data_IF_857735355852
#
_entry.id   IF_857735355852
#
_cell.length_a   1.000
_cell.length_b   1.000
_cell.length_c   1.000
_cell.angle_alpha   90.00
_cell.angle_beta   90.00
_cell.angle_gamma   90.00
#
_symmetry.space_group_name_H-M   'P 1'
#
loop_
_entity.id
_entity.type
_entity.pdbx_description
1 polymer ?
#
# COMPACT_ATOMS: atom_id res chain seq x y z
N UNK A 1 13.80 -10.74 -19.82
CA UNK A 1 14.21 -10.55 -18.47
C UNK A 1 13.48 -11.27 -17.88
N UNK A 2 14.62 -11.97 -16.85
CA UNK A 2 14.29 -13.20 -15.70
C UNK A 2 12.92 -12.66 -14.87
N UNK A 3 12.19 -13.75 -14.62
CA UNK A 3 10.88 -12.96 -13.86
C UNK A 3 11.39 -12.23 -12.74
N UNK A 4 12.45 -12.44 -11.74
CA UNK A 4 12.52 -12.26 -10.07
C UNK A 4 13.31 -10.63 -10.68
N UNK A 5 14.28 -10.08 -12.10
CA UNK A 5 14.43 -8.66 -11.92
C UNK A 5 12.94 -8.09 -11.78
N UNK A 6 11.96 -8.17 -12.13
CA UNK A 6 10.92 -7.26 -12.59
C UNK A 6 10.36 -7.06 -10.89
N UNK A 7 9.82 -8.02 -10.18
CA UNK A 7 9.57 -7.52 -8.52
C UNK A 7 11.10 -6.32 -8.24
N UNK A 8 12.15 -7.15 -7.81
CA UNK A 8 12.97 -6.30 -7.33
C UNK A 8 13.36 -4.74 -7.71
N UNK A 9 13.08 -4.85 -9.27
CA UNK A 9 13.08 -3.20 -9.33
C UNK A 9 12.08 -2.51 -9.50
N UNK A 10 10.70 -2.91 -9.10
CA UNK A 10 8.95 -2.56 -8.83
C UNK A 10 9.32 -2.00 -7.69
N UNK A 11 9.34 -2.27 -6.49
CA UNK A 11 9.68 -2.92 -5.31
C UNK A 11 10.52 -1.41 -5.17
N UNK A 12 11.61 -1.46 -5.65
CA UNK A 12 13.08 -0.30 -5.50
C UNK A 12 12.02 1.02 -5.69
N UNK A 13 11.37 1.16 -7.35
CA UNK A 13 10.84 2.22 -7.18
C UNK A 13 10.22 2.80 -6.39
N UNK A 14 9.16 1.93 -5.68
CA UNK A 14 7.75 2.50 -5.24
C UNK A 14 8.06 2.50 -4.12
N UNK A 15 8.79 1.72 -3.25
CA UNK A 15 8.91 1.21 -1.97
C UNK A 15 10.26 1.97 -1.50
N UNK A 16 11.13 1.97 -2.27
CA UNK A 16 12.79 2.33 -1.83
C UNK A 16 13.03 3.54 -1.91
N UNK A 17 13.65 4.52 -1.10
CA UNK A 17 13.86 6.39 -1.46
C UNK A 17 12.72 6.98 -1.41
N UNK A 18 13.46 8.32 -1.45
CA UNK A 18 12.55 9.48 -1.58
C UNK A 18 12.48 10.22 -2.83
N UNK A 19 11.19 9.35 -3.36
CA UNK A 19 10.48 9.91 -4.20
C UNK A 19 9.51 11.02 -3.70
N UNK A 20 9.72 12.64 -4.50
CA UNK A 20 8.54 13.42 -3.88
C UNK A 20 7.61 13.08 -4.67
N UNK A 21 7.46 11.98 -5.85
CA UNK A 21 5.87 11.26 -6.53
C UNK A 21 5.33 10.81 -5.04
N UNK A 22 3.91 11.36 -5.02
CA UNK A 22 2.86 10.92 -3.73
C UNK A 22 2.21 10.19 -4.62
N UNK A 23 2.66 9.08 -5.42
CA UNK A 23 1.92 7.73 -5.45
C UNK A 23 1.03 7.17 -4.87
N UNK A 24 -0.23 7.41 -4.36
CA UNK A 24 -0.65 6.70 -3.42
C UNK A 24 -1.58 5.35 -3.83
N UNK A 25 -1.50 5.29 -5.23
CA UNK A 25 -2.55 3.80 -5.73
C UNK A 25 -0.78 3.30 -6.52
N UNK A 26 -0.93 1.84 -6.77
CA UNK A 26 0.24 1.45 -7.28
C UNK A 26 -0.62 0.24 -7.89
N UNK A 27 -0.73 -0.46 -8.82
CA UNK A 27 -1.14 -1.51 -9.96
C UNK A 27 -0.03 -2.45 -10.31
N UNK A 28 -0.06 -3.80 -9.92
CA UNK A 28 0.96 -4.56 -10.29
C UNK A 28 0.51 -5.59 -11.22
N UNK A 29 0.78 -6.17 -11.82
CA UNK A 29 0.09 -7.09 -12.51
C UNK A 29 1.67 -8.79 -12.98
N UNK A 30 1.33 -9.17 -12.17
CA UNK A 30 2.95 -9.92 -12.16
C UNK A 30 2.40 -11.85 -11.54
N UNK A 31 3.40 -12.62 -12.16
CA UNK A 31 3.65 -13.82 -10.85
C UNK A 31 3.99 -13.08 -10.00
N UNK A 32 4.06 -14.08 -8.82
CA UNK A 32 4.84 -13.95 -7.71
C UNK A 32 5.14 -15.29 -6.97
N UNK A 33 6.36 -15.53 -6.55
CA UNK A 33 6.99 -17.05 -6.04
C UNK A 33 7.37 -17.01 -4.55
N UNK A 34 7.93 -17.62 -4.10
CA UNK A 34 8.37 -17.56 -3.07
C UNK A 34 10.02 -16.79 -3.33
N UNK A 35 10.46 -17.31 -4.23
CA UNK A 35 11.79 -16.49 -4.51
C UNK A 35 11.71 -15.29 -4.68
N UNK A 36 10.80 -14.65 -5.26
CA UNK A 36 10.54 -13.39 -5.67
C UNK A 36 9.99 -12.76 -4.30
N UNK A 37 9.57 -12.89 -3.62
CA UNK A 37 9.48 -12.79 -2.02
C UNK A 37 11.09 -12.51 -0.95
N UNK A 38 11.57 -13.29 -0.89
CA UNK A 38 13.21 -13.53 -0.62
C UNK A 38 13.21 -12.29 -1.23
N UNK A 39 13.70 -11.98 -2.42
CA UNK A 39 14.07 -11.08 -3.37
C UNK A 39 13.53 -9.82 -2.93
N UNK A 40 12.24 -9.12 -2.49
CA UNK A 40 11.64 -8.00 -2.11
C UNK A 40 12.30 -7.81 -1.24
N UNK A 41 12.21 -8.78 -0.36
CA UNK A 41 12.98 -8.09 1.20
C UNK A 41 14.23 -7.76 1.22
N UNK A 42 15.29 -8.69 0.31
CA UNK A 42 16.52 -7.95 0.05
C UNK A 42 16.67 -6.64 -0.66
N UNK A 43 15.47 -6.50 -1.13
CA UNK A 43 15.33 -5.24 -1.80
C UNK A 43 15.08 -3.63 -0.95
N UNK A 44 14.05 -4.54 -0.27
CA UNK A 44 13.88 -3.41 1.00
C UNK A 44 14.58 -3.23 2.08
N UNK A 45 15.03 -4.29 2.15
CA UNK A 45 16.42 -4.06 3.11
C UNK A 45 17.76 -3.39 3.13
N UNK A 46 18.37 -3.30 1.86
CA UNK A 46 19.38 -2.89 1.10
C UNK A 46 19.13 -1.82 0.31
N UNK A 47 17.64 -1.49 0.27
CA UNK A 47 17.63 -0.29 -0.49
C UNK A 47 18.38 -0.18 -1.93
N UNK A 48 18.29 -1.21 -2.75
CA UNK A 48 19.13 -1.49 -3.65
C UNK A 48 17.98 -2.57 -4.85
N UNK A 49 17.57 -1.99 -5.96
CA UNK A 49 17.22 -3.04 -6.96
C UNK A 49 17.72 -4.42 -7.23
N UNK A 50 18.73 -4.56 -7.40
CA UNK A 50 19.13 -5.80 -7.46
C UNK A 50 20.84 -6.28 -6.45
N UNK A 51 20.02 -6.83 -5.12
CA UNK A 51 20.90 -7.18 -3.89
C UNK A 51 21.72 -8.45 -4.12
N UNK A 52 22.89 -8.43 -3.90
CA UNK A 52 23.28 -9.72 -4.10
C UNK A 52 22.93 -10.37 -3.13
N UNK A 53 22.66 -12.25 -3.31
CA UNK A 53 22.13 -12.93 -2.76
C UNK A 53 22.82 -13.81 -2.11
N UNK A 54 23.57 -14.17 -2.14
CA UNK A 54 25.05 -15.09 -1.88
C UNK A 54 26.23 -14.72 -1.63
N UNK A 55 26.87 -14.63 -0.37
CA UNK A 55 28.13 -13.81 -0.32
C UNK A 55 29.18 -14.95 1.01
N UNK A 56 30.17 -14.48 0.18
CA UNK A 56 31.37 -15.18 1.01
C UNK A 56 31.57 -13.98 2.66
N UNK A 57 31.97 -14.89 3.82
CA UNK A 57 31.84 -13.78 5.12
C UNK A 57 32.91 -13.11 4.73
N UNK A 58 33.78 -12.96 4.19
CA UNK A 58 35.67 -12.35 4.14
C UNK A 58 35.60 -11.03 3.81
N UNK A 59 34.45 -11.10 2.64
CA UNK A 59 34.60 -9.34 2.01
C UNK A 59 32.97 -9.03 1.45
N UNK A 60 32.52 -8.93 2.53
CA UNK A 60 30.93 -8.84 2.25
C UNK A 60 30.67 -7.10 1.21
N UNK A 61 29.19 -7.12 0.53
CA UNK A 61 29.43 -6.49 -0.42
C UNK A 61 28.62 -5.26 0.59
N UNK A 62 28.69 -3.58 0.23
CA UNK A 62 28.74 -2.51 0.61
C UNK A 62 27.40 -1.96 -0.05
N UNK A 63 27.30 -1.06 0.62
CA UNK A 63 25.83 -0.35 0.15
C UNK A 63 26.33 1.26 0.52
N UNK A 64 25.54 1.88 -0.08
CA UNK A 64 25.51 3.45 0.35
C UNK A 64 25.18 4.13 -1.05
N UNK A 65 26.04 5.39 -0.98
CA UNK A 65 25.94 6.45 -2.28
C UNK A 65 26.75 6.30 -3.09
N UNK A 66 26.56 6.89 -4.30
CA UNK A 66 27.64 7.32 -5.10
C UNK A 66 27.36 8.84 -5.60
N UNK A 67 28.41 9.86 -5.00
CA UNK A 67 28.37 10.96 -5.51
C UNK A 67 28.73 11.29 -6.89
N UNK A 68 28.29 11.93 -8.05
CA UNK A 68 28.62 11.83 -9.10
C UNK A 68 28.67 12.89 -9.72
N UNK A 69 29.58 13.52 -10.14
CA UNK A 69 29.73 14.50 -10.67
C UNK A 69 29.39 14.84 -12.48
N UNK A 70 28.99 16.24 -12.62
CA UNK A 70 28.76 17.02 -13.58
C UNK A 70 29.86 16.52 -14.88
N UNK A 71 29.13 15.71 -15.89
CA UNK A 71 30.72 15.88 -17.11
C UNK A 71 31.00 14.36 -16.92
N UNK A 72 30.60 13.30 -16.18
CA UNK A 72 30.93 12.15 -16.00
C UNK A 72 29.75 11.03 -16.83
N UNK A 73 30.72 10.31 -17.80
CA UNK A 73 29.98 9.63 -18.24
C UNK A 73 30.08 8.17 -17.82
N UNK A 74 28.88 7.88 -17.61
CA UNK A 74 28.30 6.30 -16.97
C UNK A 74 27.93 5.39 -18.19
N UNK A 75 28.71 4.58 -18.16
CA UNK A 75 28.29 3.06 -18.75
C UNK A 75 27.28 2.32 -18.23
N UNK A 76 26.09 2.29 -19.31
CA UNK A 76 25.14 1.46 -18.91
C UNK A 76 25.82 -0.34 -19.03
N UNK A 77 24.89 -1.19 -18.14
CA UNK A 77 25.04 -2.67 -18.64
C UNK A 77 25.03 -2.68 -20.40
N UNK A 78 23.75 -1.82 -20.58
CA UNK A 78 23.87 -2.15 -22.27
C UNK A 78 24.80 -1.18 -23.47
N UNK A 79 25.59 -1.10 -22.92
CA UNK A 79 27.19 -0.55 -23.19
C UNK A 79 26.92 1.10 -23.90
N UNK A 80 25.12 1.32 -23.69
CA UNK A 80 24.94 2.80 -23.92
C UNK A 80 25.46 3.97 -22.87
N UNK A 81 26.00 5.27 -23.41
CA UNK A 81 27.07 5.83 -21.97
C UNK A 81 25.98 6.89 -21.80
N UNK A 82 25.98 7.79 -20.79
CA UNK A 82 24.72 8.14 -20.25
C UNK A 82 25.71 9.78 -19.67
N UNK A 83 25.65 10.52 -20.43
CA UNK A 83 26.60 11.98 -19.76
C UNK A 83 25.45 12.47 -18.70
N UNK A 84 26.27 12.48 -17.86
CA UNK A 84 26.11 13.32 -16.28
C UNK A 84 26.02 14.82 -16.31
N UNK A 85 24.62 15.62 -16.80
CA UNK A 85 24.62 16.97 -16.78
C UNK A 85 24.29 17.95 -15.85
N UNK A 86 24.41 17.41 -14.74
CA UNK A 86 24.46 17.87 -13.49
C UNK A 86 24.54 16.89 -11.79
N UNK A 87 25.50 17.52 -11.15
CA UNK A 87 25.91 16.21 -10.21
C UNK A 87 25.38 15.70 -9.57
N UNK A 88 25.01 14.39 -9.36
CA UNK A 88 23.63 13.72 -8.88
C UNK A 88 24.19 12.79 -7.62
N UNK A 89 23.61 12.67 -6.66
CA UNK A 89 23.47 11.21 -5.51
C UNK A 89 22.86 10.20 -6.31
N UNK A 90 23.51 9.09 -5.93
CA UNK A 90 22.83 7.84 -6.84
C UNK A 90 22.52 6.89 -5.38
N UNK A 91 21.61 6.00 -5.36
CA UNK A 91 22.07 4.71 -4.67
C UNK A 91 23.11 3.94 -5.24
N UNK A 92 24.36 3.24 -4.98
CA UNK A 92 25.23 2.61 -5.08
C UNK A 92 25.61 1.27 -4.24
N UNK A 93 26.28 0.18 -5.02
CA UNK A 93 26.30 -0.90 -4.73
C UNK A 93 28.12 -1.10 -4.82
N UNK A 94 28.71 -1.86 -4.21
CA UNK A 94 30.30 -1.65 -4.06
C UNK A 94 30.37 -2.84 -3.80
N UNK A 95 31.10 -4.21 -4.55
CA UNK A 95 31.55 -5.55 -3.78
C UNK A 95 33.29 -5.97 -4.20
N UNK A 96 33.84 -5.38 -2.95
CA UNK A 96 35.44 -5.16 -2.78
C UNK A 96 36.15 -6.51 -3.89
N UNK A 97 35.74 -7.46 -3.61
CA UNK A 97 36.25 -8.81 -4.60
C UNK A 97 36.41 -8.89 -5.84
N UNK A 98 35.28 -7.86 -6.58
CA UNK A 98 35.02 -7.91 -8.05
C UNK A 98 35.17 -6.69 -8.54
N UNK A 99 34.90 -5.54 -7.97
CA UNK A 99 34.75 -4.61 -8.92
C UNK A 99 36.01 -3.38 -8.80
N UNK A 100 37.02 -3.97 -7.68
CA UNK A 100 38.32 -2.85 -7.48
C UNK A 100 38.22 -1.25 -7.25
N UNK A 101 38.28 -0.66 -8.13
CA UNK A 101 38.21 1.20 -7.55
C UNK A 101 36.81 1.34 -8.23
N UNK A 102 35.89 0.59 -8.59
CA UNK A 102 34.27 0.85 -9.53
C UNK A 102 32.87 0.07 -8.92
N UNK A 103 32.36 1.12 -8.73
CA UNK A 103 30.88 0.74 -8.24
C UNK A 103 29.54 0.72 -9.70
N UNK A 104 28.67 0.35 -8.57
CA UNK A 104 27.60 -0.02 -9.60
C UNK A 104 26.69 1.60 -8.61
N UNK A 105 26.08 2.30 -9.65
CA UNK A 105 24.85 3.45 -9.43
C UNK A 105 23.74 3.54 -9.83
N UNK A 106 22.64 2.99 -9.06
CA UNK A 106 21.14 3.41 -9.72
C UNK A 106 20.54 4.75 -10.57
N UNK A 107 20.85 4.45 -11.59
CA UNK A 107 20.86 5.93 -12.06
C UNK A 107 18.92 6.12 -12.85
N UNK A 108 17.82 6.59 -11.97
CA UNK A 108 16.84 7.11 -12.87
C UNK A 108 16.50 7.38 -14.17
N UNK A 109 15.45 6.61 -13.97
CA UNK A 109 15.27 6.20 -15.56
C UNK A 109 16.05 5.89 -16.89
N UNK A 110 17.19 5.72 -16.79
CA UNK A 110 18.27 4.63 -16.75
C UNK A 110 18.78 3.36 -17.09
N UNK A 111 18.69 3.09 -15.25
CA UNK A 111 19.11 1.81 -14.39
C UNK A 111 20.80 1.61 -14.10
N UNK A 112 21.15 0.30 -13.84
CA UNK A 112 22.27 0.76 -12.88
C UNK A 112 23.41 0.72 -13.92
N UNK A 113 24.48 1.60 -13.49
CA UNK A 113 25.58 2.04 -14.21
C UNK A 113 26.46 1.71 -13.50
N UNK A 114 27.90 1.71 -14.48
CA UNK A 114 29.58 1.77 -13.35
C UNK A 114 30.23 2.68 -13.13
N UNK A 115 30.66 3.31 -12.47
CA UNK A 115 31.69 4.21 -12.37
C UNK A 115 32.36 3.67 -11.83
N UNK A 116 34.43 4.43 -11.67
CA UNK A 116 35.40 4.60 -11.25
C UNK A 116 35.08 5.68 -9.85
N UNK A 117 35.54 4.92 -8.94
CA UNK A 117 35.59 6.09 -7.75
C UNK A 117 37.45 6.32 -8.03
N UNK A 118 37.43 7.95 -8.31
CA UNK A 118 38.97 8.63 -8.34
C UNK A 118 39.39 9.74 -7.62
N UNK A 119 40.37 9.70 -6.74
CA UNK A 119 40.55 10.91 -6.12
C UNK A 119 40.65 12.03 -7.17
N UNK A 120 39.30 12.40 -7.56
CA UNK A 120 39.34 13.71 -8.08
C UNK A 120 37.67 13.99 -8.60
N UNK A 121 36.90 13.44 -7.96
CA UNK A 121 35.27 14.39 -8.26
C UNK A 121 33.94 12.94 -7.67
N UNK A 122 34.50 11.97 -8.25
CA UNK A 122 33.18 10.42 -7.31
C UNK A 122 33.65 10.08 -6.33
N UNK A 123 32.46 10.23 -5.67
CA UNK A 123 32.72 8.95 -4.12
C UNK A 123 31.94 8.27 -3.65
N UNK A 124 32.54 7.04 -3.20
CA UNK A 124 31.40 6.60 -2.80
C UNK A 124 31.59 6.95 -1.15
N UNK A 125 30.24 6.90 -0.30
CA UNK A 125 29.32 6.60 0.64
C UNK A 125 28.89 6.20 1.34
N UNK A 126 29.62 4.92 2.05
CA UNK A 126 28.96 3.36 3.06
C UNK A 126 27.56 3.88 4.16
N UNK A 127 26.36 3.22 3.99
CA UNK A 127 25.62 3.35 4.47
C UNK A 127 26.29 3.61 6.16
N UNK A 128 27.04 2.42 6.96
CA UNK A 128 27.62 2.68 7.87
C UNK A 128 27.64 3.95 8.17
N UNK A 129 28.49 5.13 7.45
CA UNK A 129 28.59 6.31 7.96
C UNK A 129 27.54 6.95 8.09
N UNK A 130 26.21 6.79 7.10
CA UNK A 130 25.00 7.59 7.29
C UNK A 130 23.56 6.74 7.36
N UNK A 131 23.27 6.71 8.63
CA UNK A 131 22.74 5.53 9.33
C UNK A 131 21.34 5.56 8.76
N UNK A 132 20.85 6.58 8.41
CA UNK A 132 19.48 6.94 7.78
C UNK A 132 18.46 6.13 6.81
N UNK A 133 18.72 4.87 7.11
CA UNK A 133 17.12 4.32 6.49
C UNK A 133 15.70 4.52 7.71
N UNK A 134 14.90 6.00 6.72
CA UNK A 134 13.93 6.32 7.18
C UNK A 134 13.02 5.40 7.25
N UNK A 135 12.85 4.36 8.21
CA UNK A 135 11.55 3.85 8.56
C UNK A 135 10.37 3.81 8.35
N UNK A 136 10.37 5.71 7.71
CA UNK A 136 8.92 6.23 7.05
C UNK A 136 8.88 6.27 5.57
N UNK A 137 9.36 5.02 4.91
CA UNK A 137 9.68 5.03 3.52
C UNK A 137 8.81 4.19 3.08
N UNK A 138 8.28 3.30 4.09
CA UNK A 138 7.33 1.62 4.01
C UNK A 138 5.92 2.70 3.64
N UNK A 139 6.17 3.55 3.71
CA UNK A 139 4.43 4.50 3.94
C UNK A 139 3.86 4.85 2.87
N UNK A 140 4.68 5.13 1.54
CA UNK A 140 4.26 5.39 0.42
C UNK A 140 2.84 5.51 -0.33
N UNK A 141 2.64 4.30 -0.29
CA UNK A 141 1.32 3.77 -0.76
C UNK A 141 0.03 3.37 0.94
N UNK A 142 -0.71 3.75 0.21
CA UNK A 142 -2.04 3.65 0.72
C UNK A 142 -3.26 2.45 -0.06
N UNK A 143 -2.89 2.22 -1.45
CA UNK A 143 -3.81 1.43 -2.08
C UNK A 143 -3.21 0.83 -3.10
N UNK A 144 -3.16 -0.39 -3.01
CA UNK A 144 -2.42 -1.26 -4.07
C UNK A 144 -3.25 -2.38 -4.97
N UNK A 145 -3.31 -2.40 -6.15
CA UNK A 145 -3.86 -3.90 -7.21
C UNK A 145 -2.89 -4.53 -7.32
N UNK A 146 -3.38 -5.70 -6.90
CA UNK A 146 -2.46 -7.14 -7.59
C UNK A 146 -3.32 -8.15 -8.64
N UNK A 147 -2.66 -8.11 -9.89
CA UNK A 147 -3.35 -9.09 -10.72
C UNK A 147 -2.29 -9.84 -10.96
N UNK A 148 -2.33 -11.48 -10.23
CA UNK A 148 -1.61 -12.33 -9.87
C UNK A 148 -1.61 -13.40 -11.59
N UNK A 149 -0.58 -13.23 -12.19
CA UNK A 149 -1.27 -14.43 -13.47
C UNK A 149 -1.09 -15.11 -13.12
N UNK A 150 -0.08 -15.57 -11.49
CA UNK A 150 0.10 -17.04 -11.14
C UNK A 150 0.60 -16.42 -10.18
N UNK A 151 0.19 -17.24 -9.03
CA UNK A 151 1.10 -17.20 -7.37
C UNK A 151 0.87 -18.80 -7.43
N UNK A 152 2.36 -19.06 -6.16
CA UNK A 152 2.80 -20.32 -6.09
C UNK A 152 1.86 -20.64 -4.55
N UNK A 153 2.25 -20.05 -3.83
CA UNK A 153 0.94 -20.23 -2.58
C UNK A 153 0.70 -19.11 -1.64
N UNK A 154 -0.08 -19.32 -1.11
CA UNK A 154 -0.69 -18.31 0.03
C UNK A 154 0.01 -18.11 0.85
N UNK A 155 0.67 -18.90 1.27
CA UNK A 155 2.08 -18.48 2.13
C UNK A 155 3.35 -17.55 1.37
N UNK A 156 3.25 -17.48 0.09
CA UNK A 156 3.98 -16.00 -0.78
C UNK A 156 3.64 -15.50 -0.85
N UNK A 157 2.31 -14.61 -1.03
CA UNK A 157 1.34 -13.19 -0.81
C UNK A 157 1.16 -13.24 0.76
N UNK A 158 0.98 -13.79 1.86
CA UNK A 158 0.97 -13.70 3.20
C UNK A 158 2.27 -12.88 3.55
N UNK A 159 3.90 -13.30 3.22
CA UNK A 159 4.90 -12.65 3.54
C UNK A 159 5.15 -11.30 2.92
N UNK A 160 4.71 -11.39 1.23
CA UNK A 160 4.64 -9.92 0.62
C UNK A 160 3.72 -9.14 1.05
N UNK A 161 2.30 -9.56 1.88
CA UNK A 161 1.85 -8.24 2.46
C UNK A 161 2.30 -7.96 3.89
N UNK A 162 2.67 -8.78 4.56
CA UNK A 162 3.51 -8.72 5.40
C UNK A 162 4.76 -7.13 5.75
N UNK A 163 5.37 -7.67 4.54
CA UNK A 163 6.61 -6.61 4.27
C UNK A 163 5.95 -5.17 3.72
N UNK A 164 4.83 -5.02 3.47
CA UNK A 164 4.20 -3.92 2.51
C UNK A 164 2.86 -3.51 3.18
N UNK A 165 2.03 -4.31 3.65
CA UNK A 165 0.84 -4.24 4.07
C UNK A 165 0.08 -3.03 5.18
N UNK A 166 1.01 -2.97 6.24
CA UNK A 166 0.84 -2.43 7.28
C UNK A 166 0.28 -0.85 7.21
N UNK A 167 0.55 -0.14 5.96
CA UNK A 167 -0.21 0.69 6.07
C UNK A 167 -1.06 1.01 4.75
N UNK A 168 -1.56 -0.40 3.71
CA UNK A 168 -2.06 0.01 3.34
C UNK A 168 -3.88 -0.16 3.60
N UNK A 169 -4.44 1.19 3.14
CA UNK A 169 -5.94 1.28 3.16
C UNK A 169 -6.48 0.53 2.09
N UNK A 170 -6.09 0.35 1.01
CA UNK A 170 -7.23 -0.30 -0.09
C UNK A 170 -5.93 -1.30 -0.79
N UNK A 171 -6.69 -2.36 -0.90
CA UNK A 171 -6.21 -3.77 -1.47
C UNK A 171 -6.69 -4.41 -2.47
N UNK A 172 -6.81 -4.63 -3.39
CA UNK A 172 -7.33 -5.50 -4.99
C UNK A 172 -6.67 -6.20 -5.11
N UNK A 173 -7.12 -7.61 -5.10
CA UNK A 173 -6.40 -8.83 -5.65
C UNK A 173 -7.21 -9.79 -6.36
N UNK A 174 -6.17 -9.92 -7.64
CA UNK A 174 -6.88 -11.12 -8.57
C UNK A 174 -6.12 -11.88 -8.82
N UNK A 175 -6.37 -13.22 -8.32
CA UNK A 175 -6.04 -14.62 -9.34
C UNK A 175 -6.65 -15.65 -9.19
N UNK A 176 -6.36 -16.78 -10.25
CA UNK A 176 -7.25 -17.81 -10.59
C UNK A 176 -7.11 -18.72 -9.25
N UNK A 177 -8.64 -18.95 -8.30
CA UNK A 177 -8.95 -20.15 -7.80
C UNK A 177 -8.09 -20.53 -6.64
N UNK A 178 -7.82 -19.47 -5.77
CA UNK A 178 -7.26 -19.64 -4.23
C UNK A 178 -8.89 -19.22 -3.09
N UNK A 179 -8.07 -19.51 -1.71
CA UNK A 179 -8.86 -19.31 -1.09
C UNK A 179 -7.81 -18.18 0.08
N UNK A 180 -8.89 -17.10 0.23
CA UNK A 180 -7.68 -16.16 1.05
C UNK A 180 -8.68 -16.42 2.68
N UNK A 181 -7.72 -16.18 3.40
CA UNK A 181 -7.90 -16.19 4.74
C UNK A 181 -7.70 -14.37 5.41
N UNK A 182 -8.86 -14.24 5.88
CA UNK A 182 -9.30 -12.95 7.05
C UNK A 182 -8.28 -12.62 7.78
N UNK A 183 -8.15 -14.41 8.32
CA UNK A 183 -6.84 -13.91 9.92
C UNK A 183 -6.05 -13.25 9.42
N UNK A 184 -5.37 -13.92 8.28
CA UNK A 184 -4.06 -13.86 7.55
C UNK A 184 -4.34 -12.45 6.76
N UNK A 185 -5.14 -12.03 6.25
CA UNK A 185 -5.44 -10.43 5.91
C UNK A 185 -5.18 -9.34 6.95
N UNK A 186 -6.18 -9.65 8.16
CA UNK A 186 -6.24 -8.95 9.11
C UNK A 186 -4.84 -8.48 9.68
N UNK A 187 -4.07 -9.33 10.20
CA UNK A 187 -2.48 -9.26 10.60
C UNK A 187 -1.49 -8.74 9.31
N UNK A 188 -1.80 -9.14 8.27
CA UNK A 188 -0.41 -8.56 7.83
C UNK A 188 -1.02 -6.73 7.12
N UNK A 189 -2.54 -6.42 7.12
CA UNK A 189 -3.00 -5.23 6.78
C UNK A 189 -4.19 -4.53 7.36
N UNK A 190 -3.72 -4.59 8.69
CA UNK A 190 -4.23 -4.21 10.22
C UNK A 190 -5.34 -2.49 9.80
N UNK A 191 -4.80 -1.87 8.68
CA UNK A 191 -4.99 -0.19 8.29
C UNK A 191 -6.58 -0.57 7.35
N UNK A 192 -6.61 -2.02 7.12
CA UNK A 192 -6.92 -2.11 5.91
C UNK A 192 -8.69 -1.41 5.68
N UNK A 193 -9.13 -0.30 4.87
CA UNK A 193 -10.12 0.09 4.93
C UNK A 193 -11.58 -0.72 3.93
N UNK A 194 -10.74 -0.70 2.53
CA UNK A 194 -10.97 -1.49 1.24
C UNK A 194 -10.68 -2.74 0.58
N UNK A 195 -11.36 -3.84 0.77
CA UNK A 195 -11.14 -5.02 0.41
C UNK A 195 -11.69 -5.60 -1.21
N UNK A 196 -11.04 -5.62 -2.40
CA UNK A 196 -11.51 -6.34 -3.49
C UNK A 196 -11.23 -7.62 -3.53
N UNK A 197 -11.86 -8.44 -4.08
CA UNK A 197 -11.46 -9.85 -4.45
C UNK A 197 -11.93 -10.09 -5.93
N UNK A 198 -11.30 -10.95 -6.51
CA UNK A 198 -11.74 -11.42 -7.93
C UNK A 198 -10.83 -12.85 -7.76
N UNK A 199 -12.21 -13.92 -8.19
CA UNK A 199 -11.63 -15.19 -8.32
C UNK A 199 -11.15 -15.74 -7.03
N UNK A 200 -11.45 -15.15 -5.64
CA UNK A 200 -10.52 -15.61 -4.65
C UNK A 200 -12.51 -16.03 -3.79
N UNK A 201 -12.13 -17.06 -3.01
CA UNK A 201 -13.40 -18.13 -1.55
C UNK A 201 -12.69 -17.14 -0.64
N UNK A 202 -13.24 -16.81 0.30
CA UNK A 202 -12.98 -16.48 1.68
C UNK A 202 -13.08 -17.33 2.36
N UNK A 203 -12.14 -17.81 3.55
CA UNK A 203 -11.88 -18.19 4.48
C UNK A 203 -11.55 -17.41 6.06
N UNK A 204 -12.21 -17.93 7.50
CA UNK A 204 -11.37 -17.40 8.36
C UNK A 204 -11.29 -18.70 9.07
N UNK A 205 -10.04 -18.56 9.46
CA UNK A 205 -9.37 -19.48 10.65
C UNK A 205 -9.76 -19.21 11.89
N UNK A 206 -8.93 -19.94 13.08
CA UNK A 206 -9.12 -19.84 13.99
C UNK A 206 -9.48 -18.25 14.37
N UNK A 207 -9.63 -17.24 14.86
CA UNK A 207 -10.34 -16.18 15.13
C UNK A 207 -8.91 -15.48 15.98
N UNK A 208 -8.34 -14.86 15.45
CA UNK A 208 -6.91 -13.76 16.14
C UNK A 208 -7.60 -12.83 16.53
N UNK A 209 -6.86 -12.01 17.71
CA UNK A 209 -6.88 -10.56 18.08
C UNK A 209 -6.94 -9.75 16.61
N UNK A 210 -6.08 -9.77 15.50
CA UNK A 210 -5.60 -8.87 14.56
C UNK A 210 -7.28 -8.54 13.53
N UNK A 211 -8.18 -10.00 13.69
CA UNK A 211 -9.32 -10.05 13.34
C UNK A 211 -10.02 -9.27 14.24
N UNK A 212 -10.28 -9.85 15.00
CA UNK A 212 -11.29 -8.75 16.41
C UNK A 212 -11.66 -7.28 15.94
N UNK A 213 -10.02 -6.41 15.96
CA UNK A 213 -9.94 -5.32 16.05
C UNK A 213 -9.77 -4.72 14.19
N UNK A 214 -10.25 -5.63 13.25
CA UNK A 214 -9.69 -5.20 12.05
C UNK A 214 -11.19 -4.27 12.06
N UNK A 215 -11.17 -2.63 11.09
CA UNK A 215 -12.04 -1.88 11.18
C UNK A 215 -12.17 -1.56 9.82
N UNK A 216 -12.33 -3.25 8.97
CA UNK A 216 -12.87 -3.23 7.55
C UNK A 216 -14.05 -2.45 6.82
N UNK A 217 -14.29 -1.16 5.94
CA UNK A 217 -15.25 -0.58 5.30
C UNK A 217 -15.96 -0.84 4.58
N UNK A 218 -15.22 -1.92 3.45
CA UNK A 218 -16.16 -2.32 2.18
C UNK A 218 -14.90 -3.38 1.91
N UNK A 219 -16.01 -4.44 1.81
CA UNK A 219 -15.67 -5.20 0.90
C UNK A 219 -16.25 -6.05 -0.23
N UNK A 220 -15.69 -6.35 -1.40
CA UNK A 220 -16.73 -6.63 -2.65
C UNK A 220 -15.77 -7.43 -3.47
N UNK A 221 -16.42 -8.61 -3.22
CA UNK A 221 -16.04 -10.33 -4.09
C UNK A 221 -16.60 -10.20 -5.32
N UNK A 222 -16.01 -10.90 -6.82
CA UNK A 222 -16.17 -11.23 -7.61
C UNK A 222 -15.74 -12.54 -8.22
N UNK A 223 -16.70 -13.29 -8.78
CA UNK A 223 -16.73 -14.10 -9.18
C UNK A 223 -16.58 -15.35 -8.06
N UNK A 224 -17.60 -15.32 -7.07
CA UNK A 224 -17.63 -16.11 -6.23
C UNK A 224 -18.61 -16.80 -5.77
N UNK A 225 -18.40 -18.43 -4.73
CA UNK A 225 -19.34 -18.95 -4.92
C UNK A 225 -19.97 -19.20 -3.41
N UNK A 226 -18.92 -19.25 -2.90
CA UNK A 226 -19.24 -19.00 -1.20
C UNK A 226 -19.06 -17.76 -0.27
N UNK A 227 -20.21 -17.37 0.40
CA UNK A 227 -19.47 -16.24 1.70
C UNK A 227 -20.16 -16.92 2.70
N UNK A 228 -20.20 -18.38 3.26
CA UNK A 228 -20.50 -18.66 4.52
C UNK A 228 -19.62 -17.72 5.72
N UNK A 229 -18.52 -18.08 5.17
CA UNK A 229 -17.25 -17.45 6.16
C UNK A 229 -17.45 -15.89 6.39
N UNK A 230 -17.91 -15.13 5.56
CA UNK A 230 -17.93 -13.52 5.79
C UNK A 230 -19.58 -13.43 6.71
N UNK A 231 -20.60 -14.20 6.45
CA UNK A 231 -22.06 -14.51 7.05
C UNK A 231 -21.58 -15.17 8.58
N UNK A 232 -20.75 -15.56 8.94
CA UNK A 232 -20.24 -15.73 10.23
C UNK A 232 -19.56 -14.47 11.00
N UNK A 233 -18.63 -14.30 10.42
CA UNK A 233 -18.42 -12.79 10.59
C UNK A 233 -19.08 -11.92 11.12
N UNK A 234 -19.91 -11.66 10.19
CA UNK A 234 -21.37 -10.68 10.30
C UNK A 234 -22.50 -11.03 11.43
N UNK A 235 -22.40 -12.18 11.55
CA UNK A 235 -22.79 -12.90 13.05
C UNK A 235 -22.44 -12.51 14.50
N UNK A 236 -20.92 -12.26 14.02
CA UNK A 236 -20.27 -12.68 15.40
C UNK A 236 -19.78 -11.06 15.55
N UNK A 237 -20.82 -10.86 17.06
CA UNK A 237 -21.05 -9.67 17.69
C UNK A 237 -19.32 -9.13 18.74
N UNK A 238 -18.68 -9.69 18.16
CA UNK A 238 -16.92 -10.14 19.07
C UNK A 238 -16.00 -9.12 18.08
N UNK A 239 -16.74 -9.34 16.90
CA UNK A 239 -15.65 -9.48 15.66
C UNK A 239 -16.06 -7.18 15.22
N UNK A 240 -15.39 -6.60 15.45
CA UNK A 240 -15.61 -5.70 14.77
C UNK A 240 -15.62 -4.91 13.64
N UNK A 241 -15.41 -5.84 12.70
CA UNK A 241 -16.18 -5.77 11.25
C UNK A 241 -17.58 -5.84 11.58
N UNK A 242 -18.29 -6.32 12.66
CA UNK A 242 -19.32 -6.32 12.63
C UNK A 242 -20.19 -4.73 12.75
N UNK A 243 -19.46 -3.82 13.07
CA UNK A 243 -20.00 -2.57 13.13
C UNK A 243 -19.29 -1.34 12.46
N UNK A 244 -17.91 -2.05 11.96
CA UNK A 244 -17.65 -1.11 10.71
C UNK A 244 -17.80 -1.39 9.49
N UNK A 245 -18.21 -3.17 9.19
CA UNK A 245 -18.33 -3.07 7.43
C UNK A 245 -19.58 -2.24 7.02
N UNK A 246 -19.20 -1.57 6.27
CA UNK A 246 -20.89 -0.54 5.83
C UNK A 246 -21.01 -1.19 4.19
N UNK A 247 -20.24 -1.44 3.55
CA UNK A 247 -20.66 -1.86 2.27
C UNK A 247 -20.26 -3.48 1.94
N UNK A 248 -20.80 -4.30 1.99
CA UNK A 248 -20.39 -5.46 1.41
C UNK A 248 -21.22 -5.91 -0.24
N UNK A 249 -20.38 -6.26 -1.34
CA UNK A 249 -21.08 -6.03 -2.69
C UNK A 249 -20.15 -7.15 -3.00
N UNK A 250 -21.18 -8.17 -3.52
CA UNK A 250 -20.84 -9.69 -3.93
C UNK A 250 -21.81 -10.09 -5.55
N UNK A 251 -20.73 -10.11 -6.69
CA UNK A 251 -20.90 -10.60 -7.56
C UNK A 251 -20.71 -12.35 -7.43
N UNK A 252 -21.50 -12.88 -7.97
CA UNK A 252 -21.77 -14.20 -7.61
C UNK A 252 -20.85 -15.13 -9.10
N UNK A 253 -20.40 -16.13 -8.77
CA UNK A 253 -19.97 -16.96 -10.32
C UNK A 253 -20.92 -16.95 -11.10
N UNK A 254 -20.90 -17.20 -12.45
CA UNK A 254 -22.57 -17.30 -13.32
C UNK A 254 -22.89 -19.32 -12.88
N UNK A 255 -21.72 -19.57 -13.06
CA UNK A 255 -21.26 -21.08 -13.16
C UNK A 255 -21.87 -21.75 -11.65
N UNK A 256 -21.52 -21.54 -10.50
CA UNK A 256 -21.89 -21.71 -9.45
C UNK A 256 -22.83 -20.39 -8.74
N UNK A 257 -23.96 -20.29 -8.66
CA UNK A 257 -24.81 -19.57 -8.00
C UNK A 257 -24.58 -19.41 -6.59
N UNK A 258 -24.25 -18.18 -5.53
CA UNK A 258 -24.57 -18.63 -3.97
C UNK A 258 -26.13 -19.35 -3.34
N UNK A 259 -25.19 -19.81 -2.47
CA UNK A 259 -26.85 -20.86 -2.12
C UNK A 259 -27.79 -19.87 -1.26
N UNK A 260 -28.99 -19.96 -1.28
CA UNK A 260 -29.99 -19.39 -0.87
C UNK A 260 -30.43 -18.88 0.51
N UNK A 261 -29.90 -19.48 1.64
CA UNK A 261 -29.76 -19.38 2.91
C UNK A 261 -28.47 -18.22 2.80
N UNK A 262 -27.32 -17.87 2.52
CA UNK A 262 -26.40 -17.39 2.46
C UNK A 262 -26.79 -16.17 1.96
N UNK A 263 -27.52 -15.97 1.06
CA UNK A 263 -28.15 -14.79 0.49
C UNK A 263 -28.75 -14.44 1.38
N UNK A 264 -30.05 -15.08 1.69
CA UNK A 264 -31.04 -14.39 2.67
C UNK A 264 -30.69 -14.14 4.00
N UNK A 265 -29.10 -14.70 4.57
CA UNK A 265 -28.50 -14.35 6.10
C UNK A 265 -27.77 -12.75 5.41
N UNK A 266 -27.11 -12.80 4.35
CA UNK A 266 -26.36 -11.77 4.14
C UNK A 266 -27.38 -10.28 4.06
N UNK A 267 -28.56 -10.74 3.17
CA UNK A 267 -29.75 -9.52 2.79
C UNK A 267 -30.51 -9.00 4.38
N UNK A 268 -30.43 -10.08 5.42
CA UNK A 268 -31.05 -9.33 6.74
C UNK A 268 -29.70 -8.39 7.49
N UNK A 269 -28.66 -8.38 7.26
CA UNK A 269 -27.83 -7.33 7.73
C UNK A 269 -27.87 -6.07 6.97
N UNK A 270 -28.89 -6.08 5.80
CA UNK A 270 -28.71 -4.95 4.73
C UNK A 270 -29.59 -3.75 5.49
N UNK A 271 -29.21 -2.24 5.68
CA UNK A 271 -30.05 -1.26 6.00
C UNK A 271 -29.86 -1.09 7.81
N UNK A 272 -29.20 -2.29 8.49
CA UNK A 272 -28.59 -1.95 9.69
C UNK A 272 -27.78 -0.64 9.91
N UNK A 273 -27.97 0.18 11.09
CA UNK A 273 -26.95 0.89 11.40
C UNK A 273 -25.89 0.74 12.52
N UNK A 274 -24.68 1.19 11.82
CA UNK A 274 -23.50 0.80 12.37
C UNK A 274 -22.89 1.87 13.75
N UNK A 275 -22.59 1.61 14.68
CA UNK A 275 -22.54 2.32 15.83
C UNK A 275 -21.41 2.84 15.72
N UNK A 276 -20.26 2.09 15.78
CA UNK A 276 -18.77 2.75 15.16
C UNK A 276 -18.48 3.90 14.12
N UNK A 277 -19.54 3.58 13.06
CA UNK A 277 -19.22 4.01 11.77
C UNK A 277 -20.37 5.58 11.22
N UNK A 278 -19.69 6.81 11.26
CA UNK A 278 -20.58 8.23 10.98
C UNK A 278 -21.21 8.33 10.01
N UNK A 279 -22.58 8.71 9.57
CA UNK A 279 -22.48 9.31 8.14
C UNK A 279 -21.10 10.46 7.93
N UNK A 280 -20.67 10.02 6.58
CA UNK A 280 -19.37 11.33 5.92
C UNK A 280 -20.33 12.43 5.20
N UNK A 281 -20.39 13.78 5.39
CA UNK A 281 -21.01 15.24 5.08
C UNK A 281 -20.61 14.94 3.54
N UNK A 282 -21.55 14.89 2.84
CA UNK A 282 -21.41 15.11 1.69
C UNK A 282 -20.35 16.53 1.05
N UNK A 283 -19.84 16.48 0.46
CA UNK A 283 -18.09 17.13 -0.33
C UNK A 283 -18.77 18.58 -0.49
N UNK A 284 -19.88 18.83 -0.93
CA UNK A 284 -20.69 20.14 -1.30
C UNK A 284 -21.09 21.00 0.46
N UNK A 285 -21.15 20.22 1.48
CA UNK A 285 -21.74 20.37 2.75
C UNK A 285 -20.07 20.71 3.73
N UNK A 286 -19.34 19.90 3.49
CA UNK A 286 -18.37 20.31 3.60
C UNK A 286 -17.23 21.38 2.88
N UNK A 287 -17.65 21.78 1.78
CA UNK A 287 -17.22 22.95 1.12
C UNK A 287 -17.59 24.28 1.80
N UNK A 288 -18.62 23.99 1.75
CA UNK A 288 -19.73 25.46 2.67
C UNK A 288 -18.98 25.23 3.91
N UNK A 289 -19.17 24.64 4.80
CA UNK A 289 -18.53 24.81 5.80
C UNK A 289 -17.16 25.73 6.36
N UNK A 290 -16.23 24.69 5.36
CA UNK A 290 -14.78 25.56 4.98
C UNK A 290 -14.87 26.98 4.49
N UNK A 291 -15.34 27.20 3.47
CA UNK A 291 -15.84 28.67 2.74
C UNK A 291 -16.36 29.66 4.21
N UNK A 292 -17.12 28.85 4.78
CA UNK A 292 -17.98 30.32 5.99
C UNK A 292 -16.65 30.61 7.37
N UNK A 293 -15.66 29.08 7.83
CA UNK A 293 -14.69 29.35 8.95
C UNK A 293 -13.82 30.13 7.76
N UNK A 294 -13.50 30.15 6.33
CA UNK A 294 -12.46 30.89 5.75
C UNK A 294 -12.57 32.43 5.90
N UNK A 295 -14.37 32.51 5.49
CA UNK A 295 -14.21 34.03 5.23
C UNK A 295 -14.45 34.61 6.94
N UNK A 296 -13.91 33.87 7.85
CA UNK A 296 -14.20 34.60 9.21
C UNK A 296 -12.08 35.27 9.79
N UNK A 297 -11.11 34.48 8.67
CA UNK A 297 -9.74 34.54 9.06
C UNK A 297 -9.15 35.55 8.37
N UNK A 298 -9.90 36.86 7.45
CA UNK A 298 -9.41 37.93 7.10
C UNK A 298 -9.10 38.83 8.43
N UNK A 299 -7.59 38.29 8.76
CA UNK A 299 -6.61 39.01 9.41
C UNK A 299 -6.38 40.62 9.52
N UNK A 300 -7.13 41.00 8.45
CA UNK A 300 -6.71 42.14 8.03
C UNK A 300 -8.07 43.63 7.80
N UNK A 301 -9.04 42.87 8.17
CA UNK A 301 -10.43 43.50 8.83
C UNK A 301 -10.23 44.38 10.23
N UNK A 302 -10.68 45.34 10.19
CA UNK A 302 -10.70 46.00 11.68
C UNK A 302 -11.63 46.26 11.85
N UNK A 303 -13.03 45.45 11.25
CA UNK A 303 -13.95 44.31 12.34
C UNK A 303 -14.30 43.14 12.63
N UNK A 304 -14.34 43.51 14.38
CA UNK A 304 -13.23 41.80 14.68
C UNK A 304 -14.01 40.92 13.94
N UNK A 305 -12.81 39.99 13.93
CA UNK A 305 -13.35 38.58 13.55
C UNK A 305 -13.97 37.66 14.16
N UNK A 306 -15.37 37.60 14.20
CA UNK A 306 -16.97 36.85 14.51
C UNK A 306 -16.49 35.75 14.38
N UNK A 307 -16.33 34.90 15.69
CA UNK A 307 -15.52 33.04 15.17
C UNK A 307 -16.67 32.55 14.50
N UNK A 308 -16.34 32.15 13.16
CA UNK A 308 -17.16 31.06 12.38
C UNK A 308 -18.85 30.48 13.34
N UNK A 309 -18.40 29.98 14.41
CA UNK A 309 -19.42 29.57 15.42
C UNK A 309 -20.71 30.83 15.10
N UNK A 310 -20.66 32.06 15.53
CA UNK A 310 -21.36 33.36 15.55
C UNK A 310 -22.42 33.57 14.09
N UNK A 311 -21.67 33.16 13.20
CA UNK A 311 -22.26 33.17 12.22
C UNK A 311 -23.21 31.87 11.34
N UNK A 312 -22.80 30.39 12.40
CA UNK A 312 -23.71 29.68 12.42
C UNK A 312 -25.16 29.67 13.60
N UNK A 313 -26.18 30.45 12.72
CA UNK A 313 -27.75 29.71 13.13
C UNK A 313 -27.90 28.64 14.28
N UNK A 314 -29.07 28.35 15.00
CA UNK A 314 -28.95 27.24 15.52
C UNK A 314 -29.26 26.30 14.85
N UNK A 315 -30.40 26.54 13.78
CA UNK A 315 -30.77 25.52 12.87
C UNK A 315 -29.80 24.70 11.88
N UNK A 316 -28.45 25.27 11.20
CA UNK A 316 -27.62 24.74 10.64
C UNK A 316 -26.66 24.17 11.83
N UNK A 317 -26.64 24.28 12.88
CA UNK A 317 -25.60 24.02 14.10
C UNK A 317 -26.27 22.57 14.30
N UNK A 318 -27.70 22.80 14.34
CA UNK A 318 -28.63 21.61 14.31
C UNK A 318 -28.50 20.45 13.36
N UNK A 319 -28.41 20.94 12.16
CA UNK A 319 -28.07 20.01 11.38
C UNK A 319 -26.64 19.14 11.23
N UNK A 320 -25.94 20.04 11.41
CA UNK A 320 -24.48 19.30 11.54
C UNK A 320 -24.67 18.69 12.52
N UNK A 321 -24.85 18.67 13.93
CA UNK A 321 -24.97 17.63 14.70
C UNK A 321 -25.93 16.73 14.73
N UNK A 322 -27.01 16.61 14.30
CA UNK A 322 -27.65 15.76 13.79
C UNK A 322 -26.83 15.05 12.66
N UNK A 323 -26.54 15.45 11.69
CA UNK A 323 -25.44 14.61 10.76
C UNK A 323 -24.37 14.20 11.61
N UNK A 324 -23.43 14.43 12.06
CA UNK A 324 -22.36 14.15 13.08
C UNK A 324 -22.94 13.08 14.00
N UNK A 325 -24.67 12.96 14.13
CA UNK A 325 -24.62 11.99 15.56
C UNK A 325 -25.26 10.60 14.55
N UNK A 326 -25.40 10.83 13.00
CA UNK A 326 -26.22 9.97 12.61
C UNK A 326 -24.69 8.60 12.09
N UNK A 327 -25.51 7.32 12.61
CA UNK A 327 -24.63 6.53 11.90
C UNK A 327 -24.82 5.76 10.10
N UNK A 328 -23.69 5.09 9.80
CA UNK A 328 -23.42 5.05 8.64
C UNK A 328 -24.93 3.75 8.28
N UNK A 329 -25.45 3.46 7.39
CA UNK A 329 -26.24 2.59 7.10
C UNK A 329 -25.11 1.62 6.19
N UNK A 330 -25.74 0.08 7.15
CA UNK A 330 -25.02 -1.06 5.78
C UNK A 330 -25.44 -1.36 4.69
N UNK A 331 -25.12 -1.17 3.42
CA UNK A 331 -25.27 -1.48 2.11
C UNK A 331 -24.73 -3.12 1.75
N UNK A 332 -25.45 -4.37 1.93
CA UNK A 332 -25.15 -5.17 1.18
C UNK A 332 -25.65 -5.28 -0.22
N UNK A 333 -25.38 -5.50 -1.58
CA UNK A 333 -25.44 -5.76 -2.56
C UNK A 333 -25.34 -6.69 -3.51
N UNK A 334 -26.14 -8.11 -3.54
CA UNK A 334 -25.46 -9.14 -4.46
C UNK A 334 -26.25 -9.11 -5.77
N UNK A 335 -25.57 -8.71 -6.70
CA UNK A 335 -25.67 -8.66 -8.44
C UNK A 335 -25.43 -9.81 -8.99
#
# INVERSE_FOLDING_TARGET
>A
MTRSIQWSWLIYAVLCGSSSASQNHVSIRASLTSEDVVMIQEVLTRNYPQPALQQSQDHPPEYGFGDIQKGTQLPGRNGIRLEITRALRCRAFYCPSTMGDSVEVVVPGFGICTTKIEDGGNNFVSDAVCPSLPSSQLNSISSLTLNLTTLESEAALAQLLNLIGGSLRMLSLASRSQQIDLCTLASTCPELEELRLKLYSVRVSTPNEALCEWAIKEISLSDVDDVSALVTCLMDTTLRMRNTLVRLTVFPSYSHPLRLHDKKRLSAFNGEFLPETKEKLPTQSKAAMLSAVQSGWDINSSTGAVPALGRLDASVLSLIFTFASTPEQRSIRLV
#
